data_IF_532462341306
#
_entry.id   IF_532462341306
#
_cell.length_a   1.000
_cell.length_b   1.000
_cell.length_c   1.000
_cell.angle_alpha   90.00
_cell.angle_beta   90.00
_cell.angle_gamma   90.00
#
_symmetry.space_group_name_H-M   'P 1'
#
loop_
_entity.id
_entity.type
_entity.pdbx_description
1 polymer ?
#
# COMPACT_ATOMS: atom_id res chain seq x y z
N UNK A 1 -24.24 11.17 -14.56
CA UNK A 1 -24.63 10.02 -14.36
C UNK A 1 -24.30 8.94 -12.93
N UNK A 2 -24.58 9.12 -11.87
CA UNK A 2 -24.48 8.86 -10.83
C UNK A 2 -23.96 7.44 -10.75
N UNK A 3 -22.64 6.70 -10.66
CA UNK A 3 -21.57 6.10 -10.16
C UNK A 3 -22.58 5.47 -8.62
N UNK A 4 -23.52 4.53 -8.55
CA UNK A 4 -23.55 3.67 -7.33
C UNK A 4 -22.98 2.60 -7.42
N UNK A 5 -21.45 3.08 -7.69
CA UNK A 5 -20.50 1.38 -6.84
C UNK A 5 -21.58 1.21 -5.51
N UNK A 6 -21.84 -0.06 -5.64
CA UNK A 6 -22.30 -0.88 -4.67
C UNK A 6 -20.45 -1.21 -3.53
N UNK A 7 -20.56 -0.43 -3.05
CA UNK A 7 -19.48 -0.05 -1.66
C UNK A 7 -19.14 -1.63 -0.78
N UNK A 8 -19.89 -2.53 -0.94
CA UNK A 8 -20.18 -3.65 -0.42
C UNK A 8 -19.20 -5.01 -0.79
N UNK A 9 -17.87 -4.83 -1.59
CA UNK A 9 -17.19 -5.90 -2.29
C UNK A 9 -15.69 -5.03 -2.19
N UNK A 10 -15.28 -3.85 -1.29
CA UNK A 10 -14.26 -3.31 -1.97
C UNK A 10 -13.60 -3.84 -0.69
N UNK A 11 -12.58 -5.46 -1.13
CA UNK A 11 -11.27 -5.59 -0.08
C UNK A 11 -10.94 -5.48 1.04
N UNK A 12 -10.18 -4.94 1.45
CA UNK A 12 -9.92 -4.50 2.70
C UNK A 12 -10.20 -3.05 3.02
N UNK A 13 -11.07 -2.80 4.30
CA UNK A 13 -12.38 -1.72 4.18
C UNK A 13 -10.97 -0.23 4.57
N UNK A 14 -9.97 -0.62 4.65
CA UNK A 14 -9.15 0.50 5.89
C UNK A 14 -9.13 1.22 3.88
N UNK A 15 -8.99 0.65 2.48
CA UNK A 15 -8.84 1.18 1.81
C UNK A 15 -9.62 2.10 0.99
N UNK A 16 -11.01 1.40 0.98
CA UNK A 16 -12.25 1.99 1.16
C UNK A 16 -12.44 3.35 1.73
N UNK A 17 -11.93 3.11 3.38
CA UNK A 17 -12.13 4.61 4.60
C UNK A 17 -11.01 5.53 3.71
N UNK A 18 -9.25 4.95 3.37
CA UNK A 18 -8.73 5.72 2.56
C UNK A 18 -9.29 7.03 1.49
N UNK A 19 -10.20 5.95 0.87
CA UNK A 19 -10.72 6.74 -0.47
C UNK A 19 -12.00 7.97 0.34
N UNK A 20 -12.56 7.25 1.16
CA UNK A 20 -13.66 8.50 1.48
C UNK A 20 -12.94 9.34 2.44
N UNK A 21 -11.79 9.25 3.07
CA UNK A 21 -11.40 10.30 3.73
C UNK A 21 -10.71 11.07 2.83
N UNK A 22 -9.83 10.53 1.51
CA UNK A 22 -9.29 11.85 0.89
C UNK A 22 -10.25 12.30 -0.13
N UNK A 23 -11.23 11.94 -0.78
CA UNK A 23 -12.52 12.13 -1.43
C UNK A 23 -13.29 14.22 -0.69
N UNK A 24 -13.01 13.77 0.60
CA UNK A 24 -13.73 14.36 1.42
C UNK A 24 -13.09 15.39 1.59
N UNK A 25 -11.69 15.40 1.52
CA UNK A 25 -10.61 16.63 1.63
C UNK A 25 -10.04 16.96 0.40
N UNK A 26 -10.46 16.93 -0.82
CA UNK A 26 -10.30 17.28 -2.10
C UNK A 26 -10.22 18.75 -2.48
N UNK A 27 -9.28 19.61 -2.68
CA UNK A 27 -9.11 20.61 -2.63
C UNK A 27 -9.25 21.04 -4.60
N UNK A 28 -8.90 22.40 -5.02
CA UNK A 28 -8.50 22.56 -6.10
C UNK A 28 -7.03 22.64 -6.69
N UNK A 29 -6.10 22.54 -5.59
CA UNK A 29 -4.85 23.02 -5.19
C UNK A 29 -4.54 21.11 -5.50
N UNK A 30 -4.09 20.90 -6.43
CA UNK A 30 -3.72 19.76 -6.82
C UNK A 30 -2.16 18.74 -5.71
N UNK A 31 -1.51 20.08 -5.79
CA UNK A 31 -0.32 19.82 -5.18
C UNK A 31 -0.81 19.13 -3.66
N UNK A 32 -1.48 20.28 -3.30
CA UNK A 32 -2.08 20.05 -1.76
C UNK A 32 -2.74 18.58 -1.37
N UNK A 33 -3.56 18.26 -2.64
CA UNK A 33 -4.10 16.88 -2.64
C UNK A 33 -3.01 15.84 -2.59
N UNK A 34 -1.98 15.79 -3.56
CA UNK A 34 -0.65 15.06 -3.50
C UNK A 34 -0.07 14.72 -1.96
N UNK A 35 0.12 15.69 -1.22
CA UNK A 35 0.66 15.73 0.15
C UNK A 35 -0.80 15.69 1.14
N UNK A 36 -2.04 15.33 1.44
CA UNK A 36 -2.87 15.03 1.72
C UNK A 36 -3.06 13.20 1.64
N UNK A 37 -3.33 12.81 0.35
CA UNK A 37 -3.30 11.73 0.13
C UNK A 37 -1.52 10.71 0.34
N UNK A 38 -0.99 11.36 0.09
CA UNK A 38 0.20 10.95 0.72
C UNK A 38 0.71 10.49 2.40
N UNK A 39 0.23 11.85 3.50
CA UNK A 39 -0.09 11.83 4.45
C UNK A 39 -1.18 10.45 5.29
N UNK A 40 -2.08 10.55 4.74
CA UNK A 40 -3.33 9.27 5.02
C UNK A 40 -2.83 8.22 4.12
N UNK A 41 -2.17 8.07 3.46
CA UNK A 41 -1.62 6.71 2.84
C UNK A 41 -0.56 6.40 3.70
N UNK A 42 0.54 7.35 4.29
CA UNK A 42 1.66 6.95 5.54
C UNK A 42 0.69 6.35 6.80
N UNK A 43 -0.26 6.86 6.81
CA UNK A 43 -1.26 6.50 8.29
C UNK A 43 -1.70 4.98 7.92
N UNK A 44 -2.56 4.42 6.86
CA UNK A 44 -2.50 3.45 6.31
C UNK A 44 -1.24 2.26 6.09
N UNK A 45 -0.24 2.76 5.83
CA UNK A 45 0.81 2.02 5.95
C UNK A 45 1.35 1.44 7.56
N UNK A 46 1.13 2.61 8.23
CA UNK A 46 1.50 2.48 9.74
C UNK A 46 0.38 1.63 10.59
N UNK A 47 -1.00 1.28 9.95
CA UNK A 47 -2.17 1.12 11.02
C UNK A 47 -1.03 -0.64 10.72
N UNK A 48 -0.74 -0.95 9.06
CA UNK A 48 -0.81 -2.35 8.66
C UNK A 48 0.49 -2.70 8.93
N UNK A 49 1.52 -1.76 9.49
CA UNK A 49 2.83 -2.20 10.06
C UNK A 49 2.37 -2.22 11.67
N UNK A 50 1.71 -1.78 12.18
CA UNK A 50 0.95 -2.29 13.52
C UNK A 50 0.86 -3.37 13.97
N UNK A 51 -0.65 -3.97 12.79
CA UNK A 51 -0.99 -4.85 13.20
C UNK A 51 -0.01 -6.50 12.56
N UNK A 52 1.05 -6.59 11.16
CA UNK A 52 2.13 -6.94 11.63
C UNK A 52 2.65 -7.41 12.48
N UNK A 53 3.73 -6.00 12.91
CA UNK A 53 4.22 -6.10 14.36
C UNK A 53 3.70 -6.67 15.44
N UNK A 54 2.10 -6.96 15.93
CA UNK A 54 1.16 -7.84 16.49
C UNK A 54 1.17 -8.76 16.72
N UNK A 55 0.72 -9.33 15.04
CA UNK A 55 1.19 -10.93 14.46
C UNK A 55 2.29 -11.46 15.31
N UNK A 56 3.39 -10.73 14.61
CA UNK A 56 4.63 -11.61 15.12
C UNK A 56 5.01 -11.43 16.67
N UNK A 57 4.28 -10.88 17.44
CA UNK A 57 4.40 -10.91 19.18
C UNK A 57 3.56 -11.77 19.50
N UNK A 58 2.85 -12.39 18.93
CA UNK A 58 1.56 -13.76 19.68
C UNK A 58 2.50 -14.24 19.48
N UNK A 59 2.39 -15.64 21.08
CA UNK A 59 3.20 -16.68 21.20
C UNK A 59 2.63 -17.87 20.07
N UNK A 60 3.79 -18.24 19.99
CA UNK A 60 3.31 -19.50 18.93
C UNK A 60 3.41 -19.20 17.60
N UNK A 61 4.06 -17.63 17.70
CA UNK A 61 3.38 -16.81 15.90
C UNK A 61 4.55 -18.07 15.20
N UNK A 62 5.59 -18.12 15.85
CA UNK A 62 6.49 -18.88 14.64
C UNK A 62 6.25 -19.94 14.23
N UNK A 63 5.06 -20.74 14.32
CA UNK A 63 4.65 -22.19 14.01
C UNK A 63 3.55 -21.73 13.16
N UNK A 64 2.79 -20.58 13.30
CA UNK A 64 1.65 -20.39 12.63
C UNK A 64 1.42 -18.96 11.44
N UNK A 65 2.26 -18.38 11.95
CA UNK A 65 2.90 -17.32 10.98
C UNK A 65 3.31 -17.51 9.75
N UNK A 66 2.65 -17.04 8.29
CA UNK A 66 3.77 -17.15 7.08
C UNK A 66 3.32 -15.85 6.17
N UNK A 67 3.87 -15.82 5.19
CA UNK A 67 3.58 -14.76 3.75
C UNK A 67 2.40 -15.47 3.53
N UNK A 68 2.26 -16.56 3.47
CA UNK A 68 0.44 -16.55 2.68
C UNK A 68 -0.33 -16.22 3.51
N UNK A 69 -0.10 -16.54 5.37
CA UNK A 69 -1.12 -15.91 6.34
C UNK A 69 -0.78 -14.85 6.21
N UNK A 70 0.17 -14.14 6.06
CA UNK A 70 -0.18 -12.33 5.90
C UNK A 70 -0.70 -11.71 4.75
N UNK A 71 -0.48 -12.07 3.69
CA UNK A 71 -1.70 -11.56 2.36
C UNK A 71 -3.18 -12.26 2.62
N UNK A 72 -3.23 -13.49 2.73
CA UNK A 72 -4.73 -13.76 3.27
C UNK A 72 -5.39 -12.57 4.31
N UNK A 73 -4.45 -12.26 5.44
CA UNK A 73 -4.95 -11.30 6.40
C UNK A 73 -5.23 -9.89 5.87
N UNK A 74 -4.33 -9.20 4.75
CA UNK A 74 -4.39 -7.94 4.04
C UNK A 74 -5.96 -8.40 3.12
N UNK A 75 -5.74 -9.47 2.57
CA UNK A 75 -7.15 -9.29 1.51
C UNK A 75 -8.60 -10.04 1.78
N UNK A 76 -8.45 -10.54 2.57
CA UNK A 76 -9.74 -11.43 3.17
C UNK A 76 -9.70 -10.58 4.83
N UNK A 77 -9.57 -8.95 5.16
CA UNK A 77 -9.42 -8.76 6.33
C UNK A 77 -11.05 -8.80 6.92
N UNK A 78 -11.99 -7.96 5.84
CA UNK A 78 -13.08 -8.03 6.27
C UNK A 78 -14.05 -9.07 6.73
N UNK A 79 -13.55 -10.51 5.75
CA UNK A 79 -14.35 -11.76 6.01
C UNK A 79 -13.76 -12.54 7.47
N UNK A 80 -12.71 -12.41 7.67
CA UNK A 80 -12.18 -13.24 8.57
C UNK A 80 -11.77 -12.32 10.08
N UNK A 81 -11.51 -11.03 9.89
CA UNK A 81 -10.81 -10.41 11.55
C UNK A 81 -11.39 -9.15 11.60
N UNK A 82 -13.39 -9.07 11.03
CA UNK A 82 -14.11 -8.19 11.27
C UNK A 82 -13.25 -6.53 10.99
N UNK A 83 -12.74 -6.57 9.88
CA UNK A 83 -11.84 -5.97 8.84
C UNK A 83 -11.01 -4.72 10.33
N UNK A 84 -9.85 -5.78 10.74
CA UNK A 84 -9.30 -5.05 11.66
C UNK A 84 -8.35 -3.90 11.19
N UNK A 85 -8.24 -4.51 9.55
CA UNK A 85 -7.20 -2.96 9.18
C UNK A 85 -7.62 -1.99 8.93
N UNK A 86 -9.15 -1.16 8.81
CA UNK A 86 -10.06 -0.83 8.77
C UNK A 86 -10.19 0.23 9.98
N UNK A 87 -10.59 -0.87 11.33
CA UNK A 87 -10.60 -0.42 12.59
C UNK A 87 -9.33 0.31 13.31
N UNK A 88 -8.26 0.02 12.87
CA UNK A 88 -6.94 0.38 13.37
C UNK A 88 -6.97 2.27 12.54
N UNK A 89 -7.07 1.58 11.39
CA UNK A 89 -6.73 3.19 10.20
C UNK A 89 -8.02 4.03 10.85
N UNK A 90 -9.01 3.76 11.04
CA UNK A 90 -9.97 4.92 11.82
C UNK A 90 -9.97 5.43 12.91
N UNK A 91 -9.03 4.44 14.07
CA UNK A 91 -8.67 4.85 15.05
C UNK A 91 -7.24 6.05 15.18
N UNK A 92 -6.52 5.68 14.11
CA UNK A 92 -5.50 6.66 13.90
C UNK A 92 -5.91 7.92 12.97
N UNK A 93 -6.84 8.00 11.97
CA UNK A 93 -7.38 9.26 11.11
C UNK A 93 -7.62 9.94 11.67
N UNK A 94 -8.19 10.35 13.00
CA UNK A 94 -8.62 11.32 14.38
C UNK A 94 -6.85 12.34 14.11
N UNK A 95 -5.67 11.44 14.54
CA UNK A 95 -4.21 12.20 14.95
C UNK A 95 -3.96 13.38 13.87
N UNK A 96 -4.63 13.21 12.53
CA UNK A 96 -4.40 14.17 11.44
C UNK A 96 -4.77 15.41 12.02
N UNK A 97 -6.33 15.44 12.38
CA UNK A 97 -6.91 16.73 12.95
C UNK A 97 -6.78 16.80 14.15
N UNK A 98 -6.21 16.59 14.93
CA UNK A 98 -6.15 16.52 16.26
C UNK A 98 -4.64 17.58 16.43
N UNK A 99 -3.67 17.75 16.04
CA UNK A 99 -2.58 18.62 15.81
C UNK A 99 -3.01 19.89 15.45
N UNK A 100 -3.07 21.23 16.06
CA UNK A 100 -3.04 22.20 15.85
C UNK A 100 -2.27 23.09 15.00
N UNK A 101 -1.10 22.55 14.89
CA UNK A 101 -0.58 23.01 14.21
C UNK A 101 0.04 21.81 13.06
N UNK A 102 0.03 22.24 11.81
CA UNK A 102 0.13 20.91 10.86
C UNK A 102 1.93 19.87 11.38
N UNK A 103 1.44 19.06 11.39
CA UNK A 103 2.40 18.21 11.85
C UNK A 103 3.19 18.12 10.52
N UNK A 104 4.36 18.48 10.23
CA UNK A 104 5.31 18.87 9.45
C UNK A 104 5.06 17.18 8.52
N UNK A 105 4.96 17.21 7.70
CA UNK A 105 5.03 15.76 6.39
C UNK A 105 6.59 15.09 6.75
N UNK A 106 7.30 15.38 6.77
CA UNK A 106 8.95 15.11 7.02
C UNK A 106 9.07 14.55 8.50
N UNK A 107 8.09 14.62 9.34
CA UNK A 107 7.79 14.36 11.30
C UNK A 107 7.17 12.80 10.46
N UNK A 108 6.51 12.77 10.10
CA UNK A 108 4.96 11.92 9.82
C UNK A 108 5.91 11.06 9.10
N UNK A 109 6.62 10.79 7.92
CA UNK A 109 7.70 10.28 7.14
C UNK A 109 8.46 9.63 8.19
N UNK A 110 9.62 10.04 8.62
CA UNK A 110 10.47 9.96 9.45
C UNK A 110 9.78 9.02 10.77
N UNK A 111 8.77 8.70 11.38
CA UNK A 111 7.91 8.40 12.06
C UNK A 111 7.56 6.97 11.20
N UNK A 112 6.70 6.89 10.46
CA UNK A 112 6.32 5.78 9.86
C UNK A 112 8.01 4.88 9.23
N UNK A 113 8.74 5.52 8.87
CA UNK A 113 10.38 4.97 8.18
C UNK A 113 10.44 4.21 9.25
N UNK A 114 10.79 4.53 11.23
CA UNK A 114 11.06 4.30 11.88
C UNK A 114 10.25 3.19 12.30
N UNK A 115 8.68 3.17 11.86
CA UNK A 115 8.06 1.58 12.20
C UNK A 115 8.26 0.61 11.21
N UNK A 116 8.86 1.38 9.91
CA UNK A 116 8.70 0.15 9.25
C UNK A 116 10.21 -0.55 9.13
N UNK A 117 11.19 0.20 9.91
CA UNK A 117 12.43 -0.73 10.33
C UNK A 117 12.18 -1.66 11.59
N UNK A 118 11.96 -0.97 12.47
CA UNK A 118 11.38 -1.97 13.74
C UNK A 118 10.54 -3.26 13.11
N UNK A 119 9.65 -2.94 12.30
CA UNK A 119 9.07 -4.07 11.34
C UNK A 119 9.98 -5.26 10.97
N UNK A 120 11.00 -4.68 10.17
CA UNK A 120 11.88 -5.71 9.56
C UNK A 120 12.82 -6.50 10.67
N UNK A 121 13.58 -5.43 11.69
CA UNK A 121 14.16 -6.13 12.61
C UNK A 121 12.92 -7.29 13.21
N UNK A 122 11.90 -7.10 13.53
CA UNK A 122 10.55 -8.36 14.13
C UNK A 122 10.66 -9.00 13.28
N UNK A 123 10.76 -9.11 11.71
CA UNK A 123 10.44 -10.27 11.02
C UNK A 123 11.86 -10.72 10.79
N UNK A 124 12.91 -10.02 11.15
CA UNK A 124 14.70 -11.10 10.90
C UNK A 124 14.62 -11.94 11.87
N UNK A 125 13.84 -11.23 13.46
CA UNK A 125 14.23 -11.98 15.00
C UNK A 125 13.24 -13.10 14.93
N UNK A 126 12.00 -12.73 14.13
CA UNK A 126 11.21 -14.18 13.85
C UNK A 126 11.50 -15.02 12.79
N UNK A 127 12.71 -15.02 11.99
CA UNK A 127 13.30 -15.56 11.15
C UNK A 127 14.34 -16.29 12.33
N UNK A 128 15.10 -15.67 12.75
CA UNK A 128 16.05 -16.29 14.03
C UNK A 128 15.95 -17.09 14.79
N UNK A 129 14.43 -17.46 15.07
CA UNK A 129 13.69 -17.88 15.97
C UNK A 129 13.12 -19.20 15.49
N UNK A 130 13.22 -19.73 14.44
CA UNK A 130 12.41 -20.62 13.44
C UNK A 130 11.00 -20.14 12.77
N UNK A 131 11.09 -18.66 12.95
CA UNK A 131 9.23 -18.94 12.33
C UNK A 131 9.68 -18.91 10.85
N UNK A 132 8.23 -18.46 9.99
CA UNK A 132 8.06 -18.48 8.81
C UNK A 132 7.32 -17.17 8.70
N UNK A 133 7.89 -16.05 7.37
CA UNK A 133 9.60 -16.93 6.40
C UNK A 133 10.28 -16.62 6.95
N UNK A 134 11.51 -17.14 6.80
CA UNK A 134 13.09 -16.65 7.47
C UNK A 134 13.01 -15.29 6.46
N UNK A 135 13.19 -13.71 7.10
CA UNK A 135 13.27 -13.02 6.43
C UNK A 135 14.72 -12.28 6.82
N UNK A 136 15.59 -11.73 5.63
CA UNK A 136 16.29 -10.96 5.58
C UNK A 136 16.26 -9.36 5.89
N UNK A 137 17.43 -8.74 5.83
CA UNK A 137 17.50 -7.19 5.86
C UNK A 137 17.06 -7.21 4.13
N UNK A 138 17.61 -7.75 3.10
CA UNK A 138 17.50 -7.30 1.67
C UNK A 138 15.89 -7.89 1.23
N UNK A 139 15.02 -8.55 2.17
CA UNK A 139 14.05 -8.76 1.69
C UNK A 139 12.45 -8.27 1.92
N UNK A 140 12.01 -7.97 0.96
CA UNK A 140 11.19 -6.68 0.75
C UNK A 140 9.81 -7.18 1.49
N UNK A 141 9.11 -6.45 2.21
CA UNK A 141 7.53 -6.44 2.61
C UNK A 141 6.79 -6.28 2.18
N UNK A 142 5.83 -7.33 1.40
CA UNK A 142 4.59 -7.14 0.62
C UNK A 142 3.79 -6.59 1.43
N UNK A 143 2.79 -5.57 0.58
CA UNK A 143 1.64 -4.93 1.13
C UNK A 143 0.79 -5.00 -0.28
N UNK A 144 -0.38 -5.65 -0.07
CA UNK A 144 -1.45 -5.59 -1.20
C UNK A 144 -2.37 -4.61 -1.39
N UNK A 145 -2.79 -4.38 -2.18
CA UNK A 145 -3.63 -3.32 -2.23
C UNK A 145 -4.80 -4.08 -3.40
N UNK A 146 -6.00 -4.28 -2.84
CA UNK A 146 -6.53 -5.06 -3.28
C UNK A 146 -8.07 -4.40 -3.88
N UNK A 147 -8.63 -4.51 -4.75
CA UNK A 147 -9.71 -3.72 -5.45
C UNK A 147 -9.02 -1.98 -6.19
N UNK A 148 -7.22 -1.88 -6.63
CA UNK A 148 -6.84 -1.26 -7.11
C UNK A 148 -7.26 -0.51 -8.42
N UNK A 149 -7.84 -1.62 -9.34
CA UNK A 149 -8.43 -0.47 -10.52
C UNK A 149 -9.26 0.66 -10.09
N UNK A 150 -10.07 0.36 -8.65
CA UNK A 150 -10.78 1.88 -8.63
C UNK A 150 -9.68 3.05 -8.46
N UNK A 151 -8.79 2.50 -7.36
CA UNK A 151 -7.97 3.79 -7.23
C UNK A 151 -7.51 4.60 -8.74
N UNK A 152 -7.58 3.20 -9.92
CA UNK A 152 -6.73 3.79 -11.19
C UNK A 152 -7.79 4.75 -11.67
N UNK A 153 -8.84 4.66 -11.31
CA UNK A 153 -10.14 5.73 -11.64
C UNK A 153 -10.55 6.98 -10.89
N UNK A 154 -10.36 6.47 -10.15
CA UNK A 154 -10.81 7.29 -9.25
C UNK A 154 -10.19 9.09 -9.25
N UNK A 155 -11.14 10.29 -9.20
CA UNK A 155 -10.56 11.56 -8.93
C UNK A 155 -9.37 11.73 -10.16
N UNK A 156 -9.68 11.29 -11.54
CA UNK A 156 -8.78 11.20 -12.55
C UNK A 156 -8.69 13.02 -12.92
N UNK A 157 -7.57 13.32 -12.53
CA UNK A 157 -7.23 15.06 -13.04
C UNK A 157 -7.26 15.54 -11.54
N UNK A 158 -7.79 15.12 -10.29
CA UNK A 158 -7.22 16.03 -9.06
C UNK A 158 -6.08 16.07 -8.80
N UNK A 159 -4.66 15.16 -8.72
CA UNK A 159 -3.64 15.14 -8.75
C UNK A 159 -2.70 15.37 -9.59
N UNK A 160 -1.70 16.08 -9.27
CA UNK A 160 -0.58 16.35 -10.09
C UNK A 160 0.30 15.28 -10.06
N UNK A 161 0.85 15.05 -12.04
CA UNK A 161 1.69 14.05 -11.68
C UNK A 161 3.49 14.53 -11.29
N UNK A 162 4.22 13.57 -10.73
CA UNK A 162 5.20 13.98 -10.02
C UNK A 162 6.71 14.41 -11.01
N UNK A 163 6.19 13.72 -12.76
CA UNK A 163 6.84 14.23 -13.29
C UNK A 163 6.26 15.21 -14.38
N UNK A 164 7.38 16.49 -14.46
CA UNK A 164 7.16 17.72 -15.04
C UNK A 164 6.53 17.16 -16.16
N UNK A 165 5.15 18.37 -16.78
CA UNK A 165 4.77 17.82 -18.58
C UNK A 165 4.17 16.48 -18.56
N UNK A 166 4.00 15.96 -17.87
CA UNK A 166 3.15 14.75 -17.74
C UNK A 166 1.44 15.07 -17.06
N UNK A 167 0.39 14.20 -17.87
CA UNK A 167 -0.84 14.19 -17.42
C UNK A 167 -1.11 14.07 -15.90
N UNK A 168 -2.37 15.10 -15.66
CA UNK A 168 -2.87 15.06 -13.82
C UNK A 168 -2.99 13.31 -13.76
N UNK A 169 -2.64 13.02 -12.84
CA UNK A 169 -2.92 11.31 -12.56
C UNK A 169 -3.96 11.11 -11.36
N UNK A 170 -4.87 9.56 -11.59
CA UNK A 170 -5.57 9.53 -10.66
C UNK A 170 -5.07 9.28 -9.29
N UNK A 171 -6.07 8.87 -8.24
CA UNK A 171 -5.80 8.64 -6.93
C UNK A 171 -4.79 7.48 -6.66
N UNK A 172 -4.55 6.36 -7.40
CA UNK A 172 -3.89 5.19 -7.38
C UNK A 172 -1.91 6.18 -7.42
N UNK A 173 -2.00 7.12 -8.20
CA UNK A 173 -0.52 7.54 -8.06
C UNK A 173 0.08 8.46 -7.19
N UNK A 174 -0.51 9.26 -5.92
CA UNK A 174 -0.03 9.77 -4.90
C UNK A 174 0.05 8.40 -4.12
N UNK A 175 -0.97 7.41 -4.15
CA UNK A 175 -1.07 6.59 -3.13
C UNK A 175 0.47 5.39 -3.21
N UNK A 176 0.76 5.11 -3.94
CA UNK A 176 2.27 4.25 -4.47
C UNK A 176 3.20 5.15 -4.46
N UNK A 177 3.03 6.52 -4.49
CA UNK A 177 4.45 7.40 -4.08
C UNK A 177 4.96 7.86 -2.76
N UNK A 178 3.19 7.76 -1.70
CA UNK A 178 3.61 7.37 -0.62
C UNK A 178 3.80 6.47 0.22
N UNK A 179 3.77 4.94 -0.30
CA UNK A 179 4.52 3.98 0.04
C UNK A 179 5.69 3.58 -0.16
N UNK A 180 6.29 4.10 -1.38
CA UNK A 180 7.43 4.32 -1.83
C UNK A 180 8.75 5.01 -1.26
N UNK A 181 7.87 6.14 -1.02
CA UNK A 181 8.75 8.02 -0.16
C UNK A 181 8.94 7.05 1.63
N UNK A 182 8.58 6.14 1.36
CA UNK A 182 8.83 5.37 3.25
C UNK A 182 9.29 4.29 2.57
N UNK A 183 9.99 3.57 1.93
CA UNK A 183 10.47 2.63 1.24
C UNK A 183 11.12 1.73 -0.56
N UNK A 184 11.59 2.87 -1.00
CA UNK A 184 11.70 2.06 -2.32
C UNK A 184 12.37 0.74 -2.84
N UNK A 185 13.37 0.38 -2.04
CA UNK A 185 13.91 -0.64 -2.24
C UNK A 185 12.90 -1.93 -1.51
N UNK A 186 12.60 -1.95 -0.48
CA UNK A 186 12.26 -2.48 0.90
C UNK A 186 10.60 -2.90 0.48
N UNK A 187 9.66 -2.49 0.22
CA UNK A 187 8.64 -2.50 -0.30
C UNK A 187 8.21 -3.73 -1.48
N UNK A 188 7.39 -4.28 -1.74
CA UNK A 188 6.55 -4.96 -2.80
C UNK A 188 5.28 -4.19 -2.77
N UNK A 189 4.69 -3.93 -3.42
CA UNK A 189 3.78 -3.07 -3.73
C UNK A 189 2.61 -3.74 -4.43
N UNK A 190 1.49 -4.94 -4.34
CA UNK A 190 0.47 -5.77 -5.02
C UNK A 190 -0.52 -5.40 -5.32
N UNK A 191 -0.94 -4.67 -6.52
CA UNK A 191 -2.53 -4.09 -7.14
C UNK A 191 -2.88 -5.23 -7.66
N UNK A 192 -4.39 -5.78 -7.20
CA UNK A 192 -5.34 -7.24 -7.14
C UNK A 192 -6.37 -5.85 -7.24
N UNK A 193 -7.35 -7.12 -8.33
CA UNK A 193 -8.43 -6.76 -8.38
C UNK A 193 -8.72 -7.04 -10.10
N UNK A 194 -10.67 -6.75 -10.20
CA UNK A 194 -11.17 -7.19 -11.28
C UNK A 194 -11.04 -6.04 -12.42
N UNK A 195 -10.21 -6.54 -13.33
CA UNK A 195 -10.61 -5.39 -14.47
C UNK A 195 -9.58 -4.31 -14.29
N UNK A 196 -8.24 -4.23 -13.88
CA UNK A 196 -6.73 -4.20 -14.21
C UNK A 196 -6.67 -3.44 -15.51
N UNK A 197 -6.86 -2.72 -16.00
CA UNK A 197 -6.90 -2.15 -17.32
C UNK A 197 -5.45 -1.72 -17.47
N UNK A 198 -4.56 -1.78 -19.02
CA UNK A 198 -3.06 -1.67 -19.12
C UNK A 198 -2.86 -0.34 -18.92
N UNK A 199 -3.72 0.88 -18.58
CA UNK A 199 -3.90 1.94 -18.39
C UNK A 199 -3.06 2.08 -16.72
N UNK A 200 -4.28 0.95 -16.36
CA UNK A 200 -3.48 1.21 -14.45
C UNK A 200 -2.64 0.37 -13.88
N UNK A 201 -1.93 0.05 -14.94
CA UNK A 201 -0.71 -1.42 -14.80
C UNK A 201 0.18 -0.13 -15.39
N UNK A 202 0.39 0.33 -16.79
CA UNK A 202 1.06 1.91 -16.62
C UNK A 202 1.71 2.73 -15.60
N UNK A 203 0.12 3.21 -14.91
CA UNK A 203 -0.02 4.11 -14.29
C UNK A 203 1.08 3.46 -13.08
N UNK A 204 0.67 2.34 -12.76
CA UNK A 204 1.51 1.74 -11.50
C UNK A 204 3.39 1.57 -11.76
N UNK A 205 3.44 1.32 -12.82
CA UNK A 205 4.78 1.77 -13.14
C UNK A 205 5.45 2.92 -13.49
N UNK A 206 4.92 3.77 -13.69
CA UNK A 206 5.03 5.03 -14.03
C UNK A 206 5.34 5.80 -12.33
N UNK A 207 4.26 5.17 -11.84
CA UNK A 207 4.30 5.52 -10.48
C UNK A 207 5.35 4.40 -9.83
N UNK A 208 6.33 3.62 -10.13
CA UNK A 208 7.20 2.69 -10.24
C UNK A 208 7.03 1.75 -9.15
N UNK A 209 5.78 1.18 -8.88
CA UNK A 209 5.55 -0.34 -9.16
C UNK A 209 6.23 -1.45 -9.37
N UNK A 210 6.87 -1.03 -10.55
CA UNK A 210 7.78 -2.06 -11.02
C UNK A 210 9.27 -1.28 -11.70
N UNK A 211 10.30 -1.58 -10.12
CA UNK A 211 11.61 -1.17 -10.92
C UNK A 211 12.30 -2.21 -11.77
N UNK A 212 12.66 -2.14 -13.05
CA UNK A 212 13.23 -3.16 -13.29
C UNK A 212 14.33 -1.97 -14.24
N UNK A 213 16.20 -2.79 -14.02
CA UNK A 213 16.73 -1.71 -14.15
C UNK A 213 16.68 -2.07 -15.33
N UNK A 214 16.23 -1.19 -16.63
CA UNK A 214 16.93 -1.04 -17.84
C UNK A 214 16.68 -2.42 -18.91
N UNK A 215 15.81 -2.88 -19.37
CA UNK A 215 14.97 -3.62 -20.71
C UNK A 215 14.29 -2.90 -21.39
N UNK A 216 14.52 -3.01 -22.74
CA UNK A 216 13.32 -2.49 -23.96
C UNK A 216 12.33 -3.42 -24.53
N UNK A 217 10.96 -2.91 -23.96
CA UNK A 217 10.10 -4.57 -24.22
C UNK A 217 9.79 -4.37 -26.11
N UNK A 218 10.89 -4.54 -26.43
CA UNK A 218 10.62 -4.85 -28.36
C UNK A 218 10.27 -6.57 -28.08
N UNK A 219 10.62 -7.38 -27.20
CA UNK A 219 10.52 -8.43 -27.32
C UNK A 219 9.33 -9.32 -26.08
N UNK A 220 8.25 -10.15 -26.98
CA UNK A 220 7.10 -10.97 -26.66
C UNK A 220 7.84 -11.97 -25.74
N UNK A 221 8.60 -12.32 -26.08
CA UNK A 221 9.45 -13.62 -25.44
C UNK A 221 9.74 -13.33 -24.21
N UNK A 222 9.83 -12.00 -24.03
CA UNK A 222 10.36 -11.86 -22.18
C UNK A 222 9.39 -11.91 -21.20
N UNK A 223 8.10 -11.92 -21.99
CA UNK A 223 6.71 -12.13 -21.03
C UNK A 223 6.01 -13.24 -20.28
N UNK A 224 6.82 -14.48 -21.08
CA UNK A 224 7.20 -15.89 -20.38
C UNK A 224 8.21 -15.69 -19.75
N UNK A 225 9.22 -15.24 -19.83
CA UNK A 225 10.65 -15.49 -18.94
C UNK A 225 10.97 -14.74 -17.54
N UNK A 226 9.93 -13.67 -17.47
CA UNK A 226 10.05 -13.09 -16.39
C UNK A 226 8.45 -12.85 -15.47
N UNK A 227 8.35 -14.49 -15.39
CA UNK A 227 7.12 -14.77 -14.33
C UNK A 227 6.41 -13.78 -13.76
N UNK A 228 4.77 -13.62 -13.86
CA UNK A 228 3.92 -13.19 -13.08
C UNK A 228 4.00 -14.54 -12.37
N UNK A 229 4.72 -13.93 -10.70
CA UNK A 229 4.89 -15.07 -9.93
C UNK A 229 3.45 -15.46 -9.39
N UNK A 230 2.94 -16.43 -9.97
CA UNK A 230 1.74 -17.51 -9.35
C UNK A 230 2.11 -18.13 -8.24
N UNK A 231 2.54 -17.92 -7.27
CA UNK A 231 2.17 -18.83 -6.26
C UNK A 231 3.54 -19.69 -5.86
N UNK A 232 4.52 -18.95 -6.02
CA UNK A 232 5.72 -19.77 -5.22
C UNK A 232 6.49 -19.40 -3.89
N UNK A 233 5.84 -19.10 -2.97
CA UNK A 233 6.64 -18.73 -1.78
C UNK A 233 6.87 -20.12 -0.76
N UNK A 234 8.16 -21.28 -1.42
CA UNK A 234 8.30 -22.52 -0.22
C UNK A 234 9.40 -21.73 0.65
#
# INVERSE_FOLDING_TARGET
>A
AGLKTEVNDLGSGDITTLISDIGTRLQSDREANNRQAGTITYLLLLSRLKILQHCLTISGSQQTFTSARWTILQTCSHVLFNDIFAQLFECLLPILAQYQTPLAESVFVAAVQREFQATKQLLEEHGRQGGLPSFNYSDKLLVVHDEAQILGDMWDGRFSSMSPGEPDRPLLSPILWGFRKISEINLTLMTSGTGLSIYTLDRARSAGSFNKSTGSLSDKSEFEKYGISWLYWT
#
